data_IF_882222405207
#
_entry.id   IF_882222405207
#
_cell.length_a   1.000
_cell.length_b   1.000
_cell.length_c   1.000
_cell.angle_alpha   90.00
_cell.angle_beta   90.00
_cell.angle_gamma   90.00
#
_symmetry.space_group_name_H-M   'P 1'
#
loop_
_entity.id
_entity.type
_entity.pdbx_description
1 polymer ?
#
# COMPACT_ATOMS: atom_id res chain seq x y z
N UNK A 1 13.43 -31.68 -3.07
CA UNK A 1 12.22 -31.60 -2.86
C UNK A 1 12.06 -29.93 -1.60
N UNK A 2 10.78 -29.59 -2.10
CA UNK A 2 10.29 -28.58 -1.40
C UNK A 2 9.05 -28.63 -0.90
N UNK A 3 9.01 -29.85 -0.55
CA UNK A 3 7.46 -29.66 0.18
C UNK A 3 7.17 -28.69 1.04
N UNK A 4 8.19 -27.97 2.21
CA UNK A 4 7.69 -27.23 3.17
C UNK A 4 7.64 -25.32 2.52
N UNK A 5 7.78 -25.36 0.91
CA UNK A 5 7.58 -24.43 0.27
C UNK A 5 5.91 -23.63 0.95
N UNK A 6 5.70 -23.02 1.48
CA UNK A 6 4.68 -21.99 1.64
C UNK A 6 3.90 -21.82 0.47
N UNK A 7 2.91 -22.14 -0.02
CA UNK A 7 2.03 -21.87 -1.25
C UNK A 7 2.15 -20.25 -1.57
N UNK A 8 3.36 -19.64 -2.06
CA UNK A 8 3.01 -18.11 -2.61
C UNK A 8 1.37 -17.57 -3.16
N UNK A 9 1.18 -17.03 -2.20
CA UNK A 9 0.09 -16.03 -2.27
C UNK A 9 -0.40 -15.66 -3.90
N UNK A 10 -1.11 -16.48 -4.39
CA UNK A 10 -1.61 -16.14 -5.92
C UNK A 10 -1.48 -14.58 -6.19
N UNK A 11 -1.94 -13.79 -5.70
CA UNK A 11 -1.88 -12.46 -5.87
C UNK A 11 -1.58 -11.39 -4.57
N UNK A 12 -0.99 -10.22 -4.31
CA UNK A 12 -1.18 -9.97 -3.41
C UNK A 12 -2.03 -8.42 -3.35
N UNK A 13 -2.96 -7.96 -2.48
CA UNK A 13 -3.93 -7.32 -2.16
C UNK A 13 -3.26 -5.85 -2.03
N UNK A 14 -2.77 -4.80 -2.71
CA UNK A 14 -2.36 -3.58 -2.24
C UNK A 14 -2.96 -2.69 -2.66
N UNK A 15 -3.72 -1.88 -1.95
CA UNK A 15 -4.09 -0.61 -1.11
C UNK A 15 -3.37 0.75 -1.66
N UNK A 16 -3.99 1.88 -2.52
CA UNK A 16 -3.01 2.59 -2.78
C UNK A 16 -3.78 3.75 -2.32
N UNK A 17 -3.43 4.80 -1.36
CA UNK A 17 -4.04 6.12 -1.04
C UNK A 17 -3.30 7.26 -1.28
N UNK A 18 -3.82 8.21 -1.84
CA UNK A 18 -3.38 9.21 -2.55
C UNK A 18 -4.41 10.00 -2.91
N UNK A 19 -3.77 11.43 -3.06
CA UNK A 19 -4.94 12.59 -3.05
C UNK A 19 -4.88 12.27 -4.69
N UNK A 20 -6.24 13.26 -4.82
CA UNK A 20 -6.57 13.34 -6.44
C UNK A 20 -5.74 13.97 -7.30
N UNK A 21 -4.76 14.61 -7.02
CA UNK A 21 -3.63 15.75 -7.35
C UNK A 21 -2.75 14.72 -7.95
N UNK A 22 -2.82 13.46 -7.19
CA UNK A 22 -1.03 12.63 -7.39
C UNK A 22 -1.53 11.58 -8.79
N UNK A 23 -2.98 11.35 -9.16
CA UNK A 23 -3.02 10.52 -10.28
C UNK A 23 -1.94 9.72 -11.56
N UNK A 24 -1.34 11.00 -11.75
CA UNK A 24 0.05 10.24 -12.61
C UNK A 24 1.08 9.77 -11.75
N UNK A 25 1.35 9.70 -10.42
CA UNK A 25 2.18 9.30 -9.60
C UNK A 25 1.87 7.61 -9.38
N UNK A 26 0.18 7.74 -8.90
CA UNK A 26 -0.60 6.50 -8.81
C UNK A 26 -0.45 5.37 -9.65
N UNK A 27 -0.73 6.04 -10.89
CA UNK A 27 -0.25 5.41 -11.99
C UNK A 27 0.96 4.57 -12.30
N UNK A 28 1.68 5.27 -11.97
CA UNK A 28 3.11 4.77 -11.84
C UNK A 28 3.88 3.65 -11.14
N UNK A 29 3.45 3.81 -9.85
CA UNK A 29 3.17 2.94 -9.08
C UNK A 29 2.55 1.63 -9.22
N UNK A 30 0.73 1.69 -9.71
CA UNK A 30 0.24 0.59 -9.76
C UNK A 30 1.36 0.22 -11.24
N UNK A 31 1.93 0.86 -12.37
CA UNK A 31 2.47 0.15 -12.60
C UNK A 31 4.14 -0.67 -12.79
N UNK A 32 4.21 -0.29 -11.72
CA UNK A 32 5.60 -0.63 -11.05
C UNK A 32 5.12 -1.99 -10.22
N UNK A 33 4.00 -1.69 -9.16
CA UNK A 33 3.53 -3.03 -8.61
C UNK A 33 3.05 -4.20 -9.55
N UNK A 34 2.37 -3.86 -10.72
CA UNK A 34 1.78 -5.38 -11.31
C UNK A 34 2.55 -5.51 -11.88
N UNK A 35 3.77 -5.05 -12.58
CA UNK A 35 4.85 -5.93 -13.91
C UNK A 35 4.82 -7.01 -13.67
N UNK A 36 5.10 -7.79 -12.42
CA UNK A 36 5.10 -9.35 -12.03
C UNK A 36 3.73 -10.09 -12.37
N UNK A 37 2.52 -9.14 -12.54
CA UNK A 37 1.25 -10.07 -12.54
C UNK A 37 0.36 -10.51 -11.36
N UNK A 38 1.32 -10.65 -10.49
CA UNK A 38 1.18 -11.00 -8.93
C UNK A 38 0.57 -9.79 -7.74
N UNK A 39 -0.12 -8.65 -8.08
CA UNK A 39 -0.44 -7.69 -7.50
C UNK A 39 -1.68 -7.70 -7.76
N UNK A 40 -3.23 -7.42 -7.23
CA UNK A 40 -4.16 -6.91 -7.54
C UNK A 40 -4.45 -5.38 -6.52
N UNK A 41 -4.37 -4.23 -7.39
CA UNK A 41 -4.05 -3.19 -6.94
C UNK A 41 -5.97 -2.16 -6.43
N UNK A 42 -6.14 -2.04 -5.41
CA UNK A 42 -7.25 -1.17 -4.66
C UNK A 42 -7.25 0.24 -4.46
N UNK A 43 -8.05 0.84 -5.09
CA UNK A 43 -8.12 2.59 -4.87
C UNK A 43 -9.36 3.06 -4.49
N UNK A 44 -9.82 3.84 -3.73
CA UNK A 44 -11.16 4.61 -3.19
C UNK A 44 -11.79 4.31 -4.66
N UNK A 45 -11.49 4.93 -5.82
CA UNK A 45 -12.21 4.77 -7.07
C UNK A 45 -12.84 3.57 -7.61
N UNK A 46 -12.15 2.43 -6.81
CA UNK A 46 -12.43 1.09 -7.49
C UNK A 46 -13.15 0.49 -6.07
N UNK A 47 -13.41 1.15 -5.16
CA UNK A 47 -13.60 0.29 -4.05
C UNK A 47 -15.56 0.61 -4.39
N UNK A 48 -15.45 2.26 -4.60
CA UNK A 48 -16.93 2.54 -4.52
C UNK A 48 -17.98 2.07 -4.97
N UNK A 49 -18.92 1.56 -4.73
CA UNK A 49 -20.37 0.50 -4.90
C UNK A 49 -21.48 1.29 -4.37
N UNK A 50 -22.20 2.38 -5.82
CA UNK A 50 -23.38 3.14 -5.35
C UNK A 50 -24.55 2.62 -4.69
N UNK A 51 -24.58 3.22 -3.55
CA UNK A 51 -25.65 3.12 -2.45
C UNK A 51 -24.94 2.13 -1.34
N UNK A 52 -23.28 1.99 -1.31
CA UNK A 52 -22.55 1.14 0.21
C UNK A 52 -22.12 2.12 0.76
N UNK A 53 -22.38 2.33 1.95
CA UNK A 53 -21.80 3.24 2.93
C UNK A 53 -19.99 2.97 2.87
N UNK A 54 -19.34 4.33 2.65
CA UNK A 54 -17.94 4.58 1.89
C UNK A 54 -17.38 3.66 3.24
N UNK A 55 -17.52 4.06 4.62
CA UNK A 55 -16.67 3.67 5.67
C UNK A 55 -16.93 2.44 5.49
N UNK A 56 -17.82 1.65 5.23
CA UNK A 56 -17.80 0.29 5.30
C UNK A 56 -17.15 -0.82 4.29
N UNK A 57 -17.26 -0.15 3.19
CA UNK A 57 -16.29 -0.40 1.64
C UNK A 57 -14.91 -0.02 2.30
N UNK A 58 -14.56 1.11 2.87
CA UNK A 58 -12.97 1.55 2.94
C UNK A 58 -12.62 0.13 3.96
N UNK A 59 -13.60 -0.03 4.62
CA UNK A 59 -12.89 -0.96 5.92
C UNK A 59 -12.71 -2.32 5.79
N UNK A 60 -13.87 -2.86 4.60
CA UNK A 60 -13.43 -4.38 4.16
C UNK A 60 -12.16 -4.17 2.79
N UNK A 61 -11.93 -3.10 2.22
CA UNK A 61 -10.81 -3.48 1.69
C UNK A 61 -10.08 -3.06 2.87
N UNK A 62 -9.40 -2.43 3.24
CA UNK A 62 -8.39 -2.51 4.50
C UNK A 62 -8.16 -4.07 4.81
N UNK A 63 -9.36 -4.74 5.48
CA UNK A 63 -8.77 -5.64 6.26
C UNK A 63 -8.32 -7.22 5.17
N UNK A 64 -8.77 -6.82 3.73
CA UNK A 64 -8.85 -7.84 3.05
C UNK A 64 -7.04 -7.37 2.16
N UNK A 65 -6.37 -6.03 2.60
CA UNK A 65 -5.10 -5.59 1.93
C UNK A 65 -4.10 -6.17 2.81
N UNK A 66 -2.77 -6.68 1.77
CA UNK A 66 -1.96 -6.98 2.21
C UNK A 66 -0.62 -5.95 2.63
N UNK A 67 -0.68 -5.08 1.82
CA UNK A 67 -0.09 -4.04 2.30
C UNK A 67 -0.74 -2.86 1.15
N UNK A 68 -0.57 -1.70 2.60
CA UNK A 68 -1.46 -0.31 2.28
C UNK A 68 -0.27 0.76 1.88
N UNK A 69 -0.35 0.90 0.50
CA UNK A 69 0.85 2.12 0.07
C UNK A 69 0.36 3.70 -0.08
N UNK A 70 1.28 4.29 0.42
CA UNK A 70 0.40 5.67 0.38
C UNK A 70 1.56 6.82 -0.51
N UNK A 71 1.04 7.68 -1.51
CA UNK A 71 1.99 8.48 -1.87
C UNK A 71 2.20 9.29 -1.08
N UNK A 72 3.90 9.59 -0.72
CA UNK A 72 4.21 10.52 0.46
C UNK A 72 4.40 11.87 -0.26
N UNK A 73 3.25 13.01 -0.74
CA UNK A 73 3.39 14.24 -1.78
C UNK A 73 3.06 15.04 -0.87
N UNK A 74 3.62 16.55 -0.80
CA UNK A 74 2.69 17.48 0.08
C UNK A 74 1.25 17.34 -0.04
N UNK A 75 0.35 17.31 -1.24
CA UNK A 75 -0.78 17.26 -1.28
C UNK A 75 -1.56 15.81 -0.68
N UNK A 76 -1.07 14.79 -0.58
CA UNK A 76 -1.48 13.44 0.50
C UNK A 76 -1.70 13.84 2.10
N UNK A 77 -0.06 15.01 2.01
CA UNK A 77 -0.04 15.64 3.46
C UNK A 77 -1.25 16.75 4.15
N UNK A 78 -2.27 17.18 3.04
CA UNK A 78 -3.44 17.63 3.21
C UNK A 78 -4.37 17.36 3.00
N UNK A 79 -4.94 15.88 2.24
CA UNK A 79 -5.93 15.41 2.14
C UNK A 79 -6.44 14.71 3.58
N UNK A 80 -7.38 14.66 4.27
CA UNK A 80 -8.61 14.54 4.96
C UNK A 80 -8.48 12.82 5.01
N UNK A 81 -9.12 12.44 3.24
CA UNK A 81 -9.34 11.48 3.29
C UNK A 81 -7.88 9.72 3.12
N UNK A 82 -7.13 10.59 2.71
CA UNK A 82 -5.50 10.08 2.53
C UNK A 82 -5.14 9.96 4.38
N UNK A 83 -5.18 10.96 4.80
CA UNK A 83 -4.88 10.42 6.51
C UNK A 83 -5.94 9.81 7.05
N UNK A 84 -7.17 9.40 7.12
CA UNK A 84 -8.19 8.66 7.68
C UNK A 84 -7.51 7.38 6.90
N UNK A 85 -7.44 7.22 5.71
CA UNK A 85 -6.85 5.48 5.16
C UNK A 85 -5.81 5.28 5.80
N UNK A 86 -5.00 6.16 6.31
CA UNK A 86 -3.28 5.68 6.56
C UNK A 86 -3.74 5.61 8.18
N UNK A 87 -4.38 6.15 8.96
CA UNK A 87 -5.02 5.43 10.18
C UNK A 87 -5.94 4.45 10.24
N UNK A 88 -6.76 4.03 9.24
CA UNK A 88 -7.00 2.64 9.28
C UNK A 88 -6.34 1.52 9.09
N UNK A 89 -5.23 1.96 8.26
CA UNK A 89 -4.43 1.13 7.63
C UNK A 89 -3.53 0.21 9.18
N UNK A 90 -3.13 1.63 10.07
CA UNK A 90 -2.17 1.49 10.97
C UNK A 90 -2.84 0.53 12.17
N UNK A 91 -4.46 1.42 12.37
CA UNK A 91 -5.06 0.44 13.32
C UNK A 91 -5.20 -1.20 13.37
N UNK A 92 -4.77 -1.67 12.14
CA UNK A 92 -5.21 -2.84 11.63
C UNK A 92 -4.19 -3.45 11.37
N UNK A 93 -2.75 -2.99 12.01
CA UNK A 93 -1.79 -3.25 11.86
C UNK A 93 -1.02 -3.88 10.13
N UNK A 94 -1.30 -3.23 9.39
CA UNK A 94 -0.75 -3.70 7.94
C UNK A 94 0.40 -3.16 7.58
N UNK A 95 0.74 -3.91 7.15
CA UNK A 95 2.41 -3.31 6.71
C UNK A 95 2.27 -2.20 5.68
N UNK A 96 3.00 -0.53 6.14
CA UNK A 96 2.47 0.75 5.60
C UNK A 96 3.90 0.76 4.80
N UNK A 97 3.94 0.93 3.30
CA UNK A 97 4.77 2.05 2.44
C UNK A 97 4.37 3.57 2.00
N UNK A 98 5.31 3.93 2.25
CA UNK A 98 5.01 5.53 2.06
C UNK A 98 6.00 5.65 0.77
N UNK A 99 5.72 5.98 0.12
CA UNK A 99 6.58 6.13 -2.01
C UNK A 99 6.95 7.66 -1.86
N UNK A 100 7.76 7.87 -1.68
CA UNK A 100 8.64 9.48 -2.21
C UNK A 100 8.36 9.93 -3.37
N UNK A 101 8.04 10.59 -3.84
CA UNK A 101 7.92 11.04 -5.74
C UNK A 101 9.39 11.57 -5.59
N UNK A 102 9.84 11.23 -7.26
CA UNK A 102 11.29 12.15 -6.98
C UNK A 102 11.39 13.46 -7.14
N UNK A 103 12.14 14.13 -6.68
CA UNK A 103 12.16 15.60 -5.99
C UNK A 103 11.46 15.90 -5.20
N UNK A 104 10.02 15.48 -5.09
CA UNK A 104 10.01 15.83 -3.32
C UNK A 104 10.00 15.67 -2.45
N UNK A 105 9.99 17.19 -1.39
CA UNK A 105 9.88 16.88 0.02
C UNK A 105 9.23 15.73 1.17
N UNK A 106 10.25 15.04 1.99
CA UNK A 106 9.26 14.02 2.18
C UNK A 106 8.66 14.23 3.22
N UNK A 107 7.31 13.36 3.10
CA UNK A 107 6.63 13.65 4.22
C UNK A 107 6.27 13.01 5.56
N UNK A 108 6.47 13.92 6.85
CA UNK A 108 6.33 12.77 7.73
C UNK A 108 5.12 12.64 8.01
N UNK A 109 4.36 11.17 8.30
CA UNK A 109 3.00 11.09 8.68
C UNK A 109 2.87 10.98 10.03
N UNK A 110 1.49 11.11 10.52
CA UNK A 110 1.49 11.51 11.78
C UNK A 110 1.46 9.85 12.78
N UNK A 111 2.17 8.74 11.85
CA UNK A 111 2.02 7.89 12.40
C UNK A 111 3.82 7.48 13.13
N UNK A 112 4.26 6.86 13.88
CA UNK A 112 5.54 6.05 14.97
C UNK A 112 6.38 5.64 13.51
N UNK A 113 7.55 5.94 13.41
CA UNK A 113 8.25 5.65 11.85
C UNK A 113 8.83 4.21 11.79
N UNK A 114 8.67 3.04 12.85
CA UNK A 114 8.68 1.85 13.11
C UNK A 114 7.38 1.22 12.18
N UNK A 115 6.26 1.93 12.17
CA UNK A 115 5.27 1.46 11.84
C UNK A 115 5.09 1.51 10.28
N UNK A 116 5.69 2.26 9.54
CA UNK A 116 6.22 2.35 7.80
C UNK A 116 7.50 2.08 7.20
N UNK A 117 7.59 1.67 5.74
CA UNK A 117 8.82 1.54 5.15
C UNK A 117 8.74 2.85 4.08
N UNK A 118 9.49 3.26 3.72
CA UNK A 118 9.64 4.44 3.09
C UNK A 118 10.65 4.27 1.70
N UNK A 119 9.87 4.36 0.66
CA UNK A 119 10.83 3.91 -1.14
C UNK A 119 10.74 4.60 -1.74
N UNK A 120 11.91 4.97 -2.66
CA UNK A 120 11.36 6.21 -3.74
C UNK A 120 10.82 5.81 -4.76
N UNK A 121 10.04 6.07 -5.75
CA UNK A 121 9.25 5.99 -6.70
C UNK A 121 10.36 5.21 -7.42
N UNK A 122 11.28 5.79 -8.10
CA UNK A 122 12.26 5.17 -8.65
C UNK A 122 12.76 3.68 -8.56
N UNK A 123 12.68 3.44 -6.98
CA UNK A 123 12.91 1.89 -6.70
C UNK A 123 12.02 1.35 -7.29
N UNK A 124 10.37 1.95 -6.72
CA UNK A 124 9.67 0.86 -7.07
C UNK A 124 9.00 0.47 -8.67
N UNK A 125 9.81 1.22 -9.66
CA UNK A 125 9.91 0.75 -11.55
C UNK A 125 10.89 0.35 -11.41
N UNK A 126 11.76 -0.49 -10.28
CA UNK A 126 12.26 -1.95 -10.33
C UNK A 126 11.79 -3.21 -9.91
N UNK A 127 11.53 -3.81 -10.88
CA UNK A 127 10.62 -5.26 -10.83
C UNK A 127 11.10 -6.03 -9.11
N UNK A 128 12.39 -6.51 -9.55
CA UNK A 128 13.06 -7.00 -8.40
C UNK A 128 12.63 -6.47 -7.35
N UNK A 129 12.71 -5.00 -7.20
CA UNK A 129 12.47 -4.82 -5.93
C UNK A 129 11.48 -4.40 -5.36
N UNK A 130 10.35 -4.61 -6.54
CA UNK A 130 9.05 -4.33 -5.67
C UNK A 130 8.47 -5.54 -5.41
N UNK A 131 8.78 -6.64 -6.00
CA UNK A 131 8.65 -8.10 -5.33
C UNK A 131 9.30 -8.86 -4.47
N UNK A 132 10.35 -7.92 -4.16
CA UNK A 132 11.19 -8.53 -2.93
C UNK A 132 10.49 -7.89 -1.93
N UNK A 133 10.19 -6.86 -1.95
CA UNK A 133 9.81 -6.03 -0.87
C UNK A 133 8.14 -6.35 -0.21
N UNK A 134 7.67 -6.59 -1.40
CA UNK A 134 5.85 -6.81 -1.02
C UNK A 134 6.28 -8.17 -0.16
N UNK A 135 6.90 -9.16 -0.90
CA UNK A 135 6.98 -10.90 0.05
C UNK A 135 8.36 -10.37 1.09
N UNK A 136 8.77 -9.71 1.88
CA UNK A 136 9.45 -9.27 2.67
C UNK A 136 8.46 -9.07 3.87
N UNK A 137 7.65 -7.45 3.27
CA UNK A 137 6.37 -7.32 4.28
C UNK A 137 5.34 -8.31 4.71
N UNK A 138 5.15 -8.86 3.96
CA UNK A 138 4.11 -9.50 4.17
C UNK A 138 4.42 -10.84 4.78
N UNK A 139 6.13 -11.62 4.75
CA UNK A 139 6.52 -12.36 5.64
C UNK A 139 6.42 -12.11 6.98
N UNK A 140 6.75 -10.76 7.40
CA UNK A 140 6.91 -10.08 8.76
C UNK A 140 5.67 -9.65 9.05
N UNK A 141 4.61 -9.64 8.58
CA UNK A 141 3.06 -9.60 9.34
C UNK A 141 2.70 -10.95 9.36
N UNK A 142 2.93 -11.88 8.67
CA UNK A 142 2.63 -13.18 9.24
C UNK A 142 3.56 -13.71 10.84
N UNK A 143 4.67 -13.31 10.73
CA UNK A 143 5.23 -13.52 11.60
C UNK A 143 5.21 -12.75 12.96
N UNK A 144 4.35 -11.39 12.81
CA UNK A 144 3.81 -10.69 13.87
C UNK A 144 2.59 -10.88 14.58
N UNK A 145 1.65 -11.64 13.31
CA UNK A 145 0.17 -12.45 13.91
C UNK A 145 0.76 -13.81 14.72
N UNK A 146 1.93 -14.74 14.45
CA UNK A 146 1.93 -15.74 15.11
C UNK A 146 2.20 -15.13 16.80
N UNK A 147 2.58 -14.00 16.90
CA UNK A 147 2.92 -13.67 18.36
C UNK A 147 1.56 -13.78 19.32
#
# INVERSE_FOLDING_TARGET
MSATAVPLKAAFNVFISHSREDQSLVERVERGLTFGGRVRVLTDRKMVSAGQPWRTELRRALETTDVFVVIGSPASARSDFVLQELGGAWALGKPIVIVTPDGEVEWAPPIEPSAYTRVALTELETPAFAEGLLAELTQDAARKAER
#
